data_IF_981963429936
#
_entry.id   IF_981963429936
#
_cell.length_a   1.000
_cell.length_b   1.000
_cell.length_c   1.000
_cell.angle_alpha   90.00
_cell.angle_beta   90.00
_cell.angle_gamma   90.00
#
_symmetry.space_group_name_H-M   'P 1'
#
loop_
_entity.id
_entity.type
_entity.pdbx_description
1 polymer ?
#
# COMPACT_ATOMS: atom_id res chain seq x y z
N UNK A 1 20.40 -28.32 -16.99
CA UNK A 1 20.99 -27.57 -17.00
C UNK A 1 20.83 -26.20 -17.28
N UNK A 2 20.49 -25.58 -16.78
CA UNK A 2 19.95 -24.36 -16.34
C UNK A 2 20.75 -23.38 -17.38
N UNK A 3 20.64 -22.57 -18.68
CA UNK A 3 21.47 -21.83 -19.41
C UNK A 3 22.24 -20.67 -18.55
N UNK A 4 22.90 -20.13 -19.07
CA UNK A 4 23.62 -18.87 -18.51
C UNK A 4 23.12 -18.03 -18.54
N UNK A 5 22.21 -17.93 -19.31
CA UNK A 5 21.02 -16.75 -20.24
C UNK A 5 20.48 -16.45 -18.92
N UNK A 6 19.35 -18.18 -18.60
CA UNK A 6 18.63 -18.37 -17.73
C UNK A 6 19.20 -17.43 -16.14
N UNK A 7 20.34 -18.04 -15.72
CA UNK A 7 21.25 -17.55 -14.20
C UNK A 7 21.50 -15.68 -14.22
N UNK A 8 21.43 -15.32 -15.46
CA UNK A 8 21.15 -13.89 -15.33
C UNK A 8 20.01 -13.39 -15.12
N UNK A 9 18.85 -13.61 -15.80
CA UNK A 9 18.31 -13.35 -15.35
C UNK A 9 17.01 -13.38 -13.63
N UNK A 10 17.58 -14.27 -13.16
CA UNK A 10 17.33 -14.36 -11.96
C UNK A 10 18.13 -13.74 -11.00
N UNK A 11 19.26 -13.56 -11.30
CA UNK A 11 20.34 -12.59 -10.61
C UNK A 11 19.67 -11.17 -10.74
N UNK A 12 19.09 -11.02 -12.09
CA UNK A 12 19.09 -9.28 -12.23
C UNK A 12 17.28 -9.30 -11.42
N UNK A 13 16.69 -10.45 -11.72
CA UNK A 13 15.53 -10.20 -10.86
C UNK A 13 15.54 -10.15 -9.24
N UNK A 14 16.40 -10.83 -8.81
CA UNK A 14 16.64 -10.81 -7.19
C UNK A 14 17.32 -9.53 -7.06
N UNK A 15 18.07 -8.99 -7.65
CA UNK A 15 19.06 -7.31 -7.45
C UNK A 15 17.89 -6.63 -7.68
N UNK A 16 17.40 -6.81 -8.54
CA UNK A 16 16.26 -5.51 -8.57
C UNK A 16 14.90 -4.89 -7.54
N UNK A 17 14.92 -6.66 -7.45
CA UNK A 17 13.48 -6.69 -6.55
C UNK A 17 14.65 -6.45 -4.77
N UNK A 18 15.83 -6.65 -4.52
CA UNK A 18 16.66 -6.09 -3.09
C UNK A 18 16.89 -5.13 -3.19
N UNK A 19 17.06 -4.07 -4.33
CA UNK A 19 17.57 -2.64 -4.02
C UNK A 19 16.16 -2.33 -4.27
N UNK A 20 14.89 -2.22 -4.68
CA UNK A 20 13.40 -1.89 -4.15
C UNK A 20 13.48 -2.32 -2.51
N UNK A 21 12.96 -3.45 -2.19
CA UNK A 21 13.13 -3.77 -0.93
C UNK A 21 13.69 -2.74 0.37
N UNK A 22 15.00 -3.17 -0.15
CA UNK A 22 15.87 -2.48 1.05
C UNK A 22 16.30 -1.01 0.75
N UNK A 23 15.74 -0.29 -0.17
CA UNK A 23 15.75 1.70 0.35
C UNK A 23 14.66 2.07 -0.59
N UNK A 24 13.35 1.63 -0.31
CA UNK A 24 12.26 2.49 -0.74
C UNK A 24 11.41 2.63 0.94
N UNK A 25 11.36 4.12 1.19
CA UNK A 25 10.54 4.42 2.47
C UNK A 25 9.38 5.08 1.58
N UNK A 26 8.08 4.89 1.87
CA UNK A 26 6.99 5.41 2.06
C UNK A 26 5.88 4.48 2.03
N UNK A 27 5.91 3.43 2.05
CA UNK A 27 5.23 2.26 2.24
C UNK A 27 5.00 1.31 0.66
N UNK A 28 3.75 0.70 0.77
CA UNK A 28 3.58 0.20 -0.39
C UNK A 28 3.05 0.54 -1.65
N UNK A 29 2.10 2.15 -1.81
CA UNK A 29 2.43 2.68 -3.42
C UNK A 29 3.50 3.52 -3.72
N UNK A 30 4.38 3.85 -3.01
CA UNK A 30 5.76 4.23 -2.97
C UNK A 30 6.60 2.97 -4.08
N UNK A 31 6.40 1.54 -3.02
CA UNK A 31 7.27 0.74 -3.61
C UNK A 31 6.65 0.15 -5.07
N UNK A 32 5.37 0.07 -5.80
CA UNK A 32 4.61 0.29 -6.59
C UNK A 32 5.08 0.24 -7.76
N UNK A 33 5.40 2.19 -7.78
CA UNK A 33 5.85 3.12 -8.37
C UNK A 33 7.16 2.78 -9.06
N UNK A 34 8.20 2.26 -7.66
CA UNK A 34 9.49 1.83 -7.88
C UNK A 34 9.31 0.63 -8.76
N UNK A 35 8.80 -0.35 -8.50
CA UNK A 35 9.01 -1.61 -9.02
C UNK A 35 8.57 -1.36 -10.85
N UNK A 36 7.02 -0.81 -11.06
CA UNK A 36 6.96 -0.35 -12.05
C UNK A 36 7.80 0.09 -12.90
N UNK A 37 8.28 1.29 -12.20
CA UNK A 37 9.91 1.95 -13.25
C UNK A 37 10.88 0.78 -13.12
N UNK A 38 11.26 0.41 -12.43
CA UNK A 38 11.85 -0.57 -12.76
C UNK A 38 12.13 -1.76 -14.26
N UNK A 39 10.29 -2.54 -13.50
CA UNK A 39 10.23 -3.47 -14.44
C UNK A 39 10.04 -3.07 -16.31
N UNK A 40 9.12 -1.96 -16.50
CA UNK A 40 8.90 -0.93 -17.46
C UNK A 40 9.74 -0.16 -17.61
N UNK A 41 10.15 0.45 -17.39
CA UNK A 41 11.17 2.03 -17.98
C UNK A 41 12.28 1.32 -18.31
N UNK A 42 13.17 1.17 -17.28
CA UNK A 42 14.53 0.55 -16.59
C UNK A 42 14.62 -0.88 -17.45
N UNK A 43 14.03 -1.18 -16.87
CA UNK A 43 14.43 -3.16 -17.90
C UNK A 43 13.42 -3.55 -19.08
N UNK A 44 12.28 -2.97 -19.19
CA UNK A 44 11.55 -3.49 -20.10
C UNK A 44 10.99 -4.40 -20.49
N UNK A 45 10.92 -5.32 -18.94
CA UNK A 45 10.94 -6.30 -19.42
C UNK A 45 9.22 -6.77 -19.61
N UNK A 46 7.94 -5.86 -18.96
CA UNK A 46 6.75 -6.37 -19.01
C UNK A 46 6.23 -4.99 -19.80
N UNK A 47 5.49 -4.86 -20.32
CA UNK A 47 4.91 -3.61 -21.06
C UNK A 47 3.93 -2.76 -19.84
N UNK A 48 3.77 -1.56 -19.60
CA UNK A 48 2.44 -0.82 -19.10
C UNK A 48 1.28 -1.43 -18.61
N UNK A 49 0.64 -1.60 -19.70
CA UNK A 49 -0.80 -2.24 -20.05
C UNK A 49 -0.66 -3.82 -18.77
N UNK A 50 0.16 -4.97 -19.15
CA UNK A 50 0.45 -5.74 -18.72
C UNK A 50 0.67 -6.06 -17.42
N UNK A 51 2.10 -4.75 -16.72
CA UNK A 51 2.02 -3.94 -15.26
C UNK A 51 0.56 -4.13 -14.74
N UNK A 52 -0.16 -3.42 -15.34
CA UNK A 52 -1.59 -2.82 -14.49
C UNK A 52 -2.64 -3.50 -14.25
N UNK A 53 -2.63 -4.67 -15.36
CA UNK A 53 -3.25 -6.24 -15.36
C UNK A 53 -2.92 -6.78 -14.38
N UNK A 54 -1.32 -7.01 -13.81
CA UNK A 54 -0.86 -7.56 -12.66
C UNK A 54 -1.15 -6.93 -11.53
N UNK A 55 -1.12 -5.44 -11.52
CA UNK A 55 -1.14 -4.40 -10.26
C UNK A 55 -2.97 -4.79 -9.71
N UNK A 56 -3.78 -4.83 -10.76
CA UNK A 56 -5.35 -5.30 -10.55
C UNK A 56 -5.32 -6.37 -9.62
N UNK A 57 -4.97 -7.91 -10.21
CA UNK A 57 -4.92 -8.96 -9.51
C UNK A 57 -4.05 -8.51 -8.13
N UNK A 58 -3.15 -8.12 -8.07
CA UNK A 58 -1.75 -7.75 -6.67
C UNK A 58 -3.08 -7.46 -5.54
N UNK A 59 -3.77 -6.41 -5.92
CA UNK A 59 -4.49 -5.59 -5.32
C UNK A 59 -5.40 -6.51 -4.63
N UNK A 60 -6.46 -7.40 -5.44
CA UNK A 60 -7.02 -8.10 -5.23
C UNK A 60 -6.79 -9.30 -3.90
N UNK A 61 -5.25 -9.47 -3.89
CA UNK A 61 -5.03 -10.56 -3.06
C UNK A 61 -4.83 -9.92 -1.41
N UNK A 62 -5.15 -10.78 -0.30
CA UNK A 62 -4.69 -10.13 1.04
C UNK A 62 -3.27 -10.68 1.08
N UNK A 63 -2.34 -9.52 1.58
CA UNK A 63 -1.20 -9.29 2.28
C UNK A 63 -0.76 -7.94 2.04
N UNK A 64 0.92 -7.99 1.39
CA UNK A 64 1.10 -6.98 1.39
C UNK A 64 1.48 -6.51 -0.11
N UNK A 65 0.92 -5.44 -0.58
CA UNK A 65 1.35 -5.36 -1.68
C UNK A 65 1.86 -5.34 -2.57
N UNK A 66 3.19 -4.65 -2.47
CA UNK A 66 4.56 -4.54 -2.69
C UNK A 66 4.89 -6.30 -3.18
N UNK A 67 4.82 -7.40 -1.96
CA UNK A 67 5.35 -8.56 -1.80
C UNK A 67 4.16 -9.34 -3.30
N UNK A 68 3.23 -8.97 -3.57
CA UNK A 68 2.30 -9.54 -4.19
C UNK A 68 2.36 -9.04 -5.44
N UNK A 69 2.59 -7.87 -6.07
CA UNK A 69 3.09 -7.36 -7.65
C UNK A 69 4.54 -7.81 -7.69
N UNK A 70 5.50 -7.75 -6.74
CA UNK A 70 6.42 -8.87 -7.13
C UNK A 70 6.72 -10.21 -7.02
N UNK A 71 5.43 -10.74 -6.54
CA UNK A 71 5.52 -12.59 -7.12
C UNK A 71 4.85 -12.30 -8.23
N UNK A 72 3.59 -11.42 -8.78
CA UNK A 72 3.14 -11.64 -10.22
C UNK A 72 4.09 -11.09 -11.22
N UNK A 73 4.98 -10.14 -10.88
CA UNK A 73 5.77 -10.10 -11.71
C UNK A 73 6.77 -11.05 -11.92
N UNK A 74 7.61 -11.54 -11.31
CA UNK A 74 8.72 -12.75 -10.88
C UNK A 74 7.65 -13.95 -11.57
N UNK A 75 6.48 -14.36 -11.37
CA UNK A 75 5.37 -15.40 -12.46
C UNK A 75 5.14 -15.28 -13.45
N UNK A 76 5.25 -13.97 -13.79
CA UNK A 76 5.23 -13.71 -15.47
C UNK A 76 6.51 -13.62 -16.25
N UNK A 77 7.20 -13.46 -15.54
CA UNK A 77 8.70 -13.68 -16.32
C UNK A 77 9.17 -15.35 -16.16
N UNK A 78 9.37 -15.69 -15.29
CA UNK A 78 9.93 -16.74 -14.99
C UNK A 78 8.80 -18.27 -13.98
N UNK A 79 7.48 -17.70 -13.84
CA UNK A 79 6.27 -19.03 -13.20
C UNK A 79 7.47 -19.06 -12.07
N UNK A 80 6.43 -20.14 -11.47
CA UNK A 80 6.66 -20.03 -9.99
C UNK A 80 8.49 -19.59 -9.34
N UNK A 81 9.51 -20.35 -10.01
CA UNK A 81 10.70 -19.81 -9.77
C UNK A 81 10.80 -18.17 -9.81
N UNK A 82 10.06 -17.59 -10.99
CA UNK A 82 10.31 -16.29 -10.93
C UNK A 82 9.50 -15.38 -10.08
N UNK A 83 8.82 -16.03 -9.21
CA UNK A 83 7.81 -15.43 -7.94
C UNK A 83 8.51 -15.48 -6.88
N UNK A 84 9.23 -16.82 -6.63
CA UNK A 84 10.06 -16.94 -5.04
C UNK A 84 11.21 -16.04 -5.12
N UNK A 85 12.01 -15.91 -6.37
CA UNK A 85 13.10 -15.08 -6.58
C UNK A 85 12.37 -13.56 -6.43
N UNK A 86 12.03 -13.02 -7.23
CA UNK A 86 11.23 -11.77 -6.74
C UNK A 86 10.60 -11.50 -5.23
N UNK A 87 10.00 -12.48 -4.86
CA UNK A 87 9.63 -12.72 -2.96
C UNK A 87 10.68 -12.02 -2.38
N UNK A 88 11.77 -13.01 -2.44
CA UNK A 88 12.68 -13.08 -1.88
C UNK A 88 13.81 -11.95 -1.65
N UNK A 89 14.02 -11.93 -3.17
CA UNK A 89 14.61 -10.05 -3.46
C UNK A 89 13.94 -9.04 -2.38
N UNK A 90 12.24 -9.10 -2.58
CA UNK A 90 11.64 -8.16 -1.66
C UNK A 90 11.56 -8.07 -0.38
N UNK A 91 11.65 -9.13 0.12
CA UNK A 91 11.27 -9.20 1.66
C UNK A 91 13.22 -9.41 2.51
N UNK A 92 13.82 -10.59 1.81
CA UNK A 92 14.97 -10.83 2.20
C UNK A 92 16.07 -9.17 2.98
N UNK A 93 16.18 -8.34 2.05
CA UNK A 93 16.66 -7.63 2.41
C UNK A 93 16.45 -6.50 3.84
N UNK A 94 15.47 -6.56 3.87
CA UNK A 94 14.65 -5.71 4.98
C UNK A 94 14.39 -6.78 6.50
N UNK A 95 13.99 -8.06 5.57
CA UNK A 95 14.38 -9.22 7.28
C UNK A 95 15.32 -9.01 7.62
N UNK A 96 16.44 -9.17 6.58
CA UNK A 96 18.28 -9.06 7.30
C UNK A 96 18.69 -7.97 8.40
N UNK A 97 18.11 -6.46 7.56
CA UNK A 97 17.97 -5.30 8.23
C UNK A 97 17.75 -5.27 9.91
N UNK A 98 16.66 -5.74 9.73
CA UNK A 98 15.46 -5.48 11.15
C UNK A 98 16.52 -6.49 11.84
N UNK A 99 16.69 -8.01 11.21
CA UNK A 99 16.92 -8.94 12.35
C UNK A 99 19.10 -8.62 12.87
N UNK A 100 19.61 -7.94 12.02
CA UNK A 100 20.78 -7.25 12.13
C UNK A 100 20.78 -6.13 13.77
N UNK A 101 19.67 -5.67 13.54
CA UNK A 101 19.39 -4.59 14.15
C UNK A 101 19.03 -5.30 15.57
N UNK A 102 18.20 -6.15 15.47
CA UNK A 102 17.53 -7.00 16.54
C UNK A 102 18.47 -7.57 17.71
N UNK A 103 19.69 -8.14 16.95
CA UNK A 103 20.76 -8.63 17.59
C UNK A 103 21.67 -8.00 17.80
N UNK A 104 22.08 -6.97 17.36
CA UNK A 104 23.09 -5.83 17.53
C UNK A 104 23.13 -4.88 18.38
N UNK A 105 21.76 -3.89 18.38
CA UNK A 105 21.25 -3.10 19.43
C UNK A 105 20.38 -3.69 20.29
N UNK A 106 20.82 -4.31 21.51
CA UNK A 106 20.30 -4.32 22.58
C UNK A 106 19.72 -3.11 23.22
N UNK A 107 18.37 -3.66 24.06
CA UNK A 107 17.56 -2.27 25.15
C UNK A 107 18.66 -1.61 25.93
N UNK A 108 19.79 -2.58 26.62
CA UNK A 108 20.92 -2.39 27.26
C UNK A 108 21.46 -0.63 26.55
N UNK A 109 22.31 -0.96 24.82
CA UNK A 109 23.41 -0.59 24.07
C UNK A 109 22.80 0.75 23.76
N UNK A 110 20.58 0.77 23.81
CA UNK A 110 20.07 2.22 23.60
C UNK A 110 20.37 3.05 24.56
N UNK A 111 19.87 2.17 25.63
CA UNK A 111 19.74 3.67 26.94
C UNK A 111 21.31 3.99 27.15
N UNK A 112 22.23 2.82 26.99
CA UNK A 112 23.30 3.37 27.92
C UNK A 112 24.70 4.14 27.19
N UNK A 113 24.07 4.00 26.04
CA UNK A 113 25.21 4.36 24.28
C UNK A 113 24.64 5.88 23.73
N UNK A 114 24.90 6.93 24.63
CA UNK A 114 24.51 8.24 24.14
C UNK A 114 24.77 8.64 22.47
N UNK A 115 25.56 7.99 21.87
CA UNK A 115 25.64 8.21 20.35
C UNK A 115 24.18 7.50 19.89
N UNK A 116 24.03 6.01 19.95
CA UNK A 116 22.83 5.38 19.48
C UNK A 116 21.90 5.77 20.12
N UNK A 117 21.77 6.21 21.55
CA UNK A 117 20.22 7.04 21.77
C UNK A 117 20.25 8.53 20.86
N UNK A 118 21.05 9.24 20.46
CA UNK A 118 20.67 10.01 19.77
C UNK A 118 20.64 9.96 18.32
N UNK A 119 21.01 8.95 17.31
CA UNK A 119 20.44 8.55 16.44
C UNK A 119 18.69 8.25 16.60
N UNK A 120 18.73 7.36 17.52
CA UNK A 120 17.19 6.58 17.47
C UNK A 120 16.11 7.86 17.88
N UNK A 121 16.31 8.77 18.47
CA UNK A 121 15.94 10.40 19.06
C UNK A 121 16.08 11.12 17.50
N UNK A 122 16.88 11.23 17.14
CA UNK A 122 16.91 11.58 15.31
C UNK A 122 15.67 10.98 14.55
N UNK A 123 15.81 9.66 14.61
CA UNK A 123 14.65 8.74 13.70
C UNK A 123 13.23 9.60 13.74
N UNK A 124 13.36 9.39 15.36
CA UNK A 124 11.54 9.69 15.59
C UNK A 124 10.46 10.57 14.55
N UNK A 125 11.17 11.85 14.56
CA UNK A 125 10.12 12.99 13.78
C UNK A 125 10.15 12.27 12.32
N UNK A 126 11.65 11.60 11.51
CA UNK A 126 11.32 11.14 10.41
C UNK A 126 10.26 9.93 10.28
N UNK A 127 9.94 9.07 11.64
CA UNK A 127 9.21 8.15 11.61
C UNK A 127 7.83 8.74 11.22
N UNK A 128 7.33 9.87 12.25
CA UNK A 128 5.95 10.40 12.42
C UNK A 128 5.38 11.39 11.26
N UNK A 129 6.56 11.56 10.54
CA UNK A 129 6.57 12.26 9.08
C UNK A 129 6.17 11.47 8.08
N UNK A 130 6.86 9.61 8.23
CA UNK A 130 6.22 8.41 7.46
C UNK A 130 4.73 8.38 7.91
N UNK A 131 4.23 8.07 8.85
CA UNK A 131 3.04 7.71 9.01
C UNK A 131 1.75 8.97 8.93
N UNK A 132 2.53 10.30 9.02
CA UNK A 132 1.71 11.60 8.32
C UNK A 132 1.49 11.43 6.82
N UNK A 133 2.74 11.14 6.27
CA UNK A 133 2.66 11.68 4.80
C UNK A 133 1.34 10.66 4.21
N UNK A 134 0.87 9.09 4.01
CA UNK A 134 -0.15 8.70 3.52
C UNK A 134 -1.41 9.13 3.78
N UNK A 135 -1.56 9.56 5.38
CA UNK A 135 -3.04 9.98 5.85
C UNK A 135 -3.35 11.73 5.40
N UNK A 136 -2.25 12.31 4.60
CA UNK A 136 -2.46 13.83 3.95
C UNK A 136 -2.39 13.14 2.66
N UNK A 137 -2.56 12.36 1.85
CA UNK A 137 -2.21 11.77 0.64
C UNK A 137 -3.57 11.13 0.22
N UNK A 138 -3.66 10.19 1.07
CA UNK A 138 -5.11 9.60 1.12
C UNK A 138 -6.08 10.43 1.57
N UNK A 139 -6.24 11.62 2.62
CA UNK A 139 -7.14 12.37 2.73
C UNK A 139 -7.35 13.05 1.35
N UNK A 140 -6.39 13.93 0.81
CA UNK A 140 -6.42 14.74 -0.58
C UNK A 140 -7.04 13.36 -2.10
N UNK A 141 -6.40 12.19 -1.77
CA UNK A 141 -7.58 11.42 -2.47
C UNK A 141 -9.06 10.87 -2.58
N UNK A 142 -9.81 11.11 -1.14
CA UNK A 142 -10.78 10.94 -0.70
C UNK A 142 -11.62 12.65 -0.76
N UNK A 143 -11.17 13.54 -1.26
CA UNK A 143 -11.89 14.56 -1.49
C UNK A 143 -12.28 15.34 -0.59
N UNK A 144 -11.44 15.24 0.95
CA UNK A 144 -12.03 16.04 1.87
C UNK A 144 -11.55 17.59 1.96
N UNK A 145 -13.35 18.03 2.01
CA UNK A 145 -12.76 18.88 1.87
C UNK A 145 -13.15 19.81 3.28
N UNK A 146 -12.76 20.96 3.79
CA UNK A 146 -12.58 21.51 4.92
C UNK A 146 -14.33 21.50 6.21
N UNK A 147 -14.95 21.05 5.08
CA UNK A 147 -16.59 21.14 5.96
C UNK A 147 -16.62 19.58 5.95
N UNK A 148 -15.91 18.63 5.93
CA UNK A 148 -16.07 16.94 6.06
C UNK A 148 -14.94 16.50 6.92
N UNK A 149 -13.80 17.40 7.19
CA UNK A 149 -13.02 17.17 7.82
C UNK A 149 -13.09 17.27 9.62
N UNK A 150 -14.52 17.28 10.23
CA UNK A 150 -14.91 16.72 11.02
C UNK A 150 -14.76 15.24 11.35
N UNK A 151 -15.61 14.35 10.25
CA UNK A 151 -16.22 13.22 10.13
C UNK A 151 -14.75 12.18 11.07
N UNK A 152 -13.65 12.71 10.06
CA UNK A 152 -12.16 11.65 10.32
C UNK A 152 -11.76 12.32 11.76
N UNK A 153 -11.87 13.30 12.29
CA UNK A 153 -11.24 13.93 13.26
C UNK A 153 -12.18 13.39 14.58
N UNK A 154 -13.60 13.35 14.17
CA UNK A 154 -14.30 12.68 15.24
C UNK A 154 -14.35 11.74 15.63
N UNK A 155 -13.94 10.56 14.05
CA UNK A 155 -13.64 9.35 14.48
C UNK A 155 -12.47 8.97 15.30
N UNK A 156 -11.16 9.56 15.09
CA UNK A 156 -10.38 9.69 15.77
C UNK A 156 -10.31 9.54 17.14
N UNK A 157 -11.20 10.41 17.19
CA UNK A 157 -11.19 10.85 18.66
C UNK A 157 -12.40 10.16 19.95
N UNK A 158 -12.68 9.48 18.91
CA UNK A 158 -13.77 8.45 19.42
C UNK A 158 -12.98 7.20 19.59
N UNK A 159 -11.89 6.19 18.78
CA UNK A 159 -11.41 5.60 18.49
C UNK A 159 -10.36 5.72 20.29
N UNK A 160 -9.49 7.29 20.62
CA UNK A 160 -9.15 7.53 21.62
C UNK A 160 -9.90 7.37 22.93
N UNK A 161 -11.08 7.08 22.95
CA UNK A 161 -11.82 7.27 23.99
C UNK A 161 -11.67 6.11 24.55
N UNK A 162 -11.11 5.41 24.49
CA UNK A 162 -10.43 3.52 25.23
C UNK A 162 -11.68 2.75 25.84
N UNK A 163 -12.69 3.30 25.38
CA UNK A 163 -13.93 2.38 25.43
C UNK A 163 -14.19 1.09 24.60
N UNK A 164 -14.22 -0.05 25.11
CA UNK A 164 -13.62 -1.21 24.44
C UNK A 164 -14.69 -1.66 23.14
N UNK A 165 -15.91 -1.29 23.14
CA UNK A 165 -16.71 -1.49 21.97
C UNK A 165 -16.35 -0.31 21.17
N UNK A 166 -16.61 1.15 21.56
CA UNK A 166 -16.10 2.16 20.20
C UNK A 166 -14.79 2.60 19.59
N UNK A 167 -13.57 2.08 20.70
CA UNK A 167 -12.26 1.98 20.32
C UNK A 167 -12.28 0.85 19.16
N UNK A 168 -12.89 0.07 18.21
CA UNK A 168 -12.83 -0.87 17.54
C UNK A 168 -12.74 -0.39 15.92
N UNK A 169 -12.08 -0.73 15.58
CA UNK A 169 -11.59 0.17 13.83
C UNK A 169 -13.31 -0.14 13.14
N UNK A 170 -12.97 -1.78 13.38
CA UNK A 170 -13.83 -2.36 12.33
C UNK A 170 -15.55 -1.94 12.34
N UNK A 171 -15.49 -1.29 13.66
CA UNK A 171 -16.60 -1.12 13.45
C UNK A 171 -17.36 0.45 12.80
N UNK A 172 -16.07 1.23 12.93
CA UNK A 172 -16.71 2.62 12.04
C UNK A 172 -16.00 2.06 10.23
N UNK A 173 -15.60 1.14 9.60
CA UNK A 173 -15.38 0.64 8.93
C UNK A 173 -16.35 -0.05 8.13
N UNK A 174 -16.63 -0.90 9.21
CA UNK A 174 -18.84 -1.31 8.57
C UNK A 174 -19.55 -0.47 8.74
N UNK A 175 -20.05 0.59 9.55
CA UNK A 175 -21.07 1.82 9.85
C UNK A 175 -20.19 2.59 8.56
N UNK A 176 -19.15 2.89 8.07
CA UNK A 176 -19.24 3.71 7.30
C UNK A 176 -19.02 2.92 5.40
N UNK A 177 -19.05 2.10 5.55
CA UNK A 177 -19.35 0.73 4.41
C UNK A 177 -21.05 1.07 4.19
N UNK A 178 -21.70 0.40 5.43
CA UNK A 178 -22.92 1.02 5.52
C UNK A 178 -24.13 1.96 4.86
N UNK A 179 -23.25 3.24 5.53
CA UNK A 179 -23.79 4.42 5.29
C UNK A 179 -23.44 4.82 3.70
N UNK A 180 -22.09 4.54 3.37
CA UNK A 180 -21.79 4.67 2.17
C UNK A 180 -22.94 3.96 0.88
N UNK A 181 -23.33 2.81 1.14
CA UNK A 181 -24.09 1.87 0.63
C UNK A 181 -25.45 2.67 0.48
N UNK A 182 -26.14 2.77 1.85
CA UNK A 182 -27.12 3.50 1.62
C UNK A 182 -27.25 4.72 1.01
N UNK A 183 -26.28 5.78 1.05
CA UNK A 183 -25.82 6.77 0.37
C UNK A 183 -26.39 6.81 -1.12
N UNK A 184 -24.93 5.65 -1.40
CA UNK A 184 -25.44 5.46 -2.99
C UNK A 184 -26.62 5.48 -3.67
N UNK A 185 -27.06 3.90 -3.10
CA UNK A 185 -28.54 3.43 -3.64
C UNK A 185 -29.86 4.79 -3.32
N UNK A 186 -29.74 5.25 -2.38
CA UNK A 186 -30.29 6.63 -2.08
C UNK A 186 -30.40 7.89 -3.37
N UNK A 187 -29.15 8.03 -3.94
CA UNK A 187 -28.92 8.53 -5.05
C UNK A 187 -29.45 8.24 -6.31
N UNK A 188 -28.09 6.44 -6.45
CA UNK A 188 -29.32 6.22 -7.82
C UNK A 188 -30.90 6.18 -7.92
N UNK A 189 -31.83 5.81 -7.01
CA UNK A 189 -32.93 6.14 -6.88
C UNK A 189 -33.33 7.23 -7.33
N UNK A 190 -33.00 8.52 -6.61
CA UNK A 190 -33.08 9.81 -6.78
C UNK A 190 -32.58 10.41 -8.94
N UNK A 191 -32.10 9.51 -8.75
CA UNK A 191 -31.69 9.95 -10.73
C UNK A 191 -32.50 8.93 -11.32
N UNK A 192 -32.69 7.98 -11.27
CA UNK A 192 -33.74 7.16 -11.79
C UNK A 192 -35.37 7.77 -11.84
N UNK A 193 -35.79 8.13 -10.65
CA UNK A 193 -37.08 8.85 -10.67
C UNK A 193 -36.74 10.57 -11.49
N UNK A 194 -35.73 10.92 -11.40
CA UNK A 194 -35.58 12.44 -12.44
C UNK A 194 -35.45 11.81 -13.65
N UNK A 195 -34.96 10.83 -13.77
CA UNK A 195 -35.21 10.61 -15.52
C UNK A 195 -36.54 10.19 -16.14
N UNK A 196 -37.01 9.40 -14.63
CA UNK A 196 -38.62 8.79 -15.40
C UNK A 196 -39.35 9.52 -15.26
N UNK A 197 -38.99 11.12 -14.65
CA UNK A 197 -40.08 12.45 -14.66
C UNK A 197 -39.88 13.03 -16.12
N UNK A 198 -38.66 12.92 -16.53
CA UNK A 198 -38.51 13.54 -17.61
C UNK A 198 -38.78 12.78 -18.75
N UNK A 199 -38.38 11.88 -18.93
CA UNK A 199 -39.44 11.12 -20.29
C UNK A 199 -41.03 11.28 -19.98
N UNK A 200 -41.84 10.94 -19.09
CA UNK A 200 -42.97 11.35 -18.74
C UNK A 200 -43.56 12.86 -19.25
N UNK A 201 -42.28 13.77 -19.00
CA UNK A 201 -42.82 15.23 -19.49
C UNK A 201 -42.69 15.42 -21.17
N UNK A 202 -41.73 14.42 -21.75
CA UNK A 202 -41.22 14.30 -23.33
C UNK A 202 -42.70 13.47 -24.16
N UNK A 203 -43.48 12.61 -23.49
CA UNK A 203 -44.45 12.00 -24.06
C UNK A 203 -45.58 12.83 -23.58
N UNK A 204 -45.82 13.96 -23.22
CA UNK A 204 -46.88 14.91 -22.72
C UNK A 204 -46.68 16.34 -24.03
N UNK A 205 -45.73 16.30 -24.37
CA UNK A 205 -45.10 17.63 -25.61
C UNK A 205 -45.34 16.96 -27.15
#
# INVERSE_FOLDING_TARGET
MINQEERHIYSKLFSSFARIGAFTFGGGWAMISLIEREVVDNRRWIKKEDFLDLLAVAQSLPGILAVNISVAVGDRLRGFRGSLVAALGTILPCFLIILAIAIFLTPDLIQHNPVVSSIFKGIRPAVVALIIAPVITSGKAAKINWKNLWIPVAVALLIWSKWPFISNPILYIALGGLGGYLWVRRQEKRLNDAQLANEEKKDKL
#
